data_IF_910576268830
#
_entry.id   IF_910576268830
#
_cell.length_a   1.000
_cell.length_b   1.000
_cell.length_c   1.000
_cell.angle_alpha   90.00
_cell.angle_beta   90.00
_cell.angle_gamma   90.00
#
_symmetry.space_group_name_H-M   'P 1'
#
loop_
_entity.id
_entity.type
_entity.pdbx_description
1 polymer ?
#
# COMPACT_ATOMS: atom_id res chain seq x y z
N UNK A 1 15.77 -3.52 -12.86
CA UNK A 1 16.19 -2.52 -12.02
C UNK A 1 14.84 -2.37 -11.05
N UNK A 2 15.26 -1.50 -9.88
CA UNK A 2 13.90 -1.80 -8.72
C UNK A 2 13.70 -0.21 -8.45
N UNK A 3 12.63 0.14 -8.27
CA UNK A 3 12.50 1.53 -7.64
C UNK A 3 11.72 1.12 -6.47
N UNK A 4 11.97 2.17 -5.39
CA UNK A 4 11.74 2.00 -4.03
C UNK A 4 11.50 3.13 -3.07
N UNK A 5 10.34 3.47 -3.03
CA UNK A 5 10.31 4.74 -1.69
C UNK A 5 9.87 4.22 -0.49
N UNK A 6 10.76 4.57 0.43
CA UNK A 6 10.57 4.23 1.85
C UNK A 6 9.76 5.30 2.35
N UNK A 7 8.55 5.15 3.09
CA UNK A 7 7.74 5.95 3.81
C UNK A 7 6.69 5.37 5.15
N UNK A 8 6.25 6.13 6.21
CA UNK A 8 6.40 5.77 7.18
C UNK A 8 4.26 5.73 6.88
N UNK A 9 4.10 6.52 5.69
CA UNK A 9 2.75 6.67 5.73
C UNK A 9 2.21 5.55 4.62
N UNK A 10 1.02 4.28 5.42
CA UNK A 10 0.62 2.76 4.76
C UNK A 10 -0.16 3.78 3.37
N UNK A 11 0.31 4.16 2.48
CA UNK A 11 0.00 5.11 0.83
C UNK A 11 -0.19 3.93 0.35
N UNK A 12 -0.44 2.79 -0.30
CA UNK A 12 -0.21 1.91 -0.99
C UNK A 12 -0.92 2.60 -2.33
N UNK A 13 -1.83 2.79 -3.11
CA UNK A 13 -2.17 3.37 -4.30
C UNK A 13 -1.29 4.47 -4.89
N UNK A 14 -1.18 5.71 -3.76
CA UNK A 14 -0.42 6.67 -3.99
C UNK A 14 0.86 6.19 -4.42
N UNK A 15 1.70 5.73 -3.59
CA UNK A 15 3.15 5.11 -3.71
C UNK A 15 3.15 4.37 -4.99
N UNK A 16 2.50 3.71 -5.24
CA UNK A 16 2.65 2.77 -6.61
C UNK A 16 2.12 3.82 -7.55
N UNK A 17 1.20 4.58 -7.91
CA UNK A 17 0.95 5.45 -9.17
C UNK A 17 2.08 6.09 -9.31
N UNK A 18 2.94 6.69 -7.72
CA UNK A 18 4.65 7.52 -7.59
C UNK A 18 5.02 6.71 -8.55
N UNK A 19 5.44 5.61 -8.41
CA UNK A 19 6.53 4.93 -8.45
C UNK A 19 6.57 4.55 -9.85
N UNK A 20 5.21 4.20 -10.67
CA UNK A 20 4.96 4.17 -11.97
C UNK A 20 5.04 5.16 -12.60
N UNK A 21 4.83 6.58 -12.33
CA UNK A 21 5.38 7.69 -12.70
C UNK A 21 6.77 8.44 -13.13
N UNK A 22 7.51 8.03 -11.88
CA UNK A 22 8.58 7.94 -11.54
C UNK A 22 9.58 7.08 -13.05
N UNK A 23 9.19 6.10 -13.14
CA UNK A 23 9.58 5.09 -13.93
C UNK A 23 9.27 5.16 -15.46
N UNK A 24 8.62 5.97 -15.48
CA UNK A 24 8.32 6.52 -17.08
C UNK A 24 9.04 7.62 -17.06
N UNK A 25 9.41 8.78 -16.17
CA UNK A 25 10.18 9.37 -16.20
C UNK A 25 11.62 9.45 -16.78
N UNK A 26 11.79 8.30 -15.77
CA UNK A 26 13.75 7.51 -16.18
C UNK A 26 12.96 7.21 -17.25
N UNK A 27 12.76 6.69 -17.99
CA UNK A 27 12.84 6.09 -19.68
C UNK A 27 12.82 7.37 -20.81
N UNK A 28 12.36 8.04 -20.07
CA UNK A 28 12.04 9.28 -20.72
C UNK A 28 13.26 10.45 -20.71
N UNK A 29 14.49 10.41 -20.11
CA UNK A 29 15.49 10.69 -19.16
C UNK A 29 14.91 12.11 -18.91
N UNK A 30 14.17 12.70 -18.11
CA UNK A 30 13.71 13.24 -17.53
C UNK A 30 14.11 13.65 -16.03
N UNK A 31 15.65 13.90 -15.92
CA UNK A 31 16.32 13.72 -14.77
C UNK A 31 15.70 15.27 -13.62
N UNK A 32 15.83 15.99 -14.57
CA UNK A 32 15.23 17.53 -13.50
C UNK A 32 13.74 17.55 -12.96
N UNK A 33 13.24 16.71 -13.95
CA UNK A 33 11.68 16.85 -13.30
C UNK A 33 11.33 15.52 -12.17
N UNK A 34 11.74 14.84 -11.89
CA UNK A 34 12.15 14.03 -10.52
C UNK A 34 12.70 14.71 -9.59
N UNK A 35 13.65 15.32 -10.45
CA UNK A 35 14.72 15.97 -9.03
C UNK A 35 13.53 16.96 -8.03
N UNK A 36 12.90 17.84 -9.05
CA UNK A 36 12.10 18.37 -8.74
C UNK A 36 10.48 18.19 -7.70
N UNK A 37 9.92 16.76 -8.29
CA UNK A 37 9.15 16.40 -8.00
C UNK A 37 9.56 15.62 -6.83
N UNK A 38 10.32 15.22 -6.55
CA UNK A 38 11.04 14.15 -5.11
C UNK A 38 11.23 15.23 -4.60
N UNK A 39 12.00 16.32 -4.48
CA UNK A 39 12.45 17.84 -4.04
C UNK A 39 10.70 18.53 -3.21
N UNK A 40 9.96 18.62 -3.97
CA UNK A 40 8.67 18.86 -3.63
C UNK A 40 7.68 18.04 -2.76
N UNK A 41 8.17 16.82 -2.80
CA UNK A 41 7.01 15.77 -2.29
C UNK A 41 7.94 15.68 -0.71
N UNK A 42 9.11 15.90 -0.90
CA UNK A 42 9.71 15.58 0.29
C UNK A 42 9.86 16.96 1.60
N UNK A 43 9.47 18.09 1.08
CA UNK A 43 9.34 19.27 1.49
C UNK A 43 7.68 19.65 1.68
N UNK A 44 7.11 18.65 1.63
CA UNK A 44 5.42 18.64 1.62
C UNK A 44 5.16 18.65 3.10
N UNK A 45 4.25 19.12 3.57
CA UNK A 45 3.71 18.94 5.56
C UNK A 45 2.41 17.93 5.05
N UNK A 46 2.55 16.76 6.16
CA UNK A 46 2.15 15.89 6.24
C UNK A 46 0.21 16.44 6.30
N UNK A 47 -0.51 15.62 5.36
CA UNK A 47 -1.90 16.50 5.23
C UNK A 47 -2.59 15.74 6.04
N UNK A 48 -3.57 16.56 7.03
CA UNK A 48 -4.62 15.88 8.21
C UNK A 48 -5.44 15.29 7.47
N UNK A 49 -5.68 14.22 8.21
CA UNK A 49 -6.88 13.33 7.48
C UNK A 49 -8.09 13.59 7.63
N UNK A 50 -8.23 15.07 8.01
CA UNK A 50 -9.74 15.19 8.13
C UNK A 50 -9.78 16.07 7.14
N UNK A 51 -8.83 16.80 6.06
CA UNK A 51 -9.05 17.67 5.03
C UNK A 51 -8.75 17.18 3.84
N UNK A 52 -9.41 16.82 2.80
CA UNK A 52 -8.91 16.41 1.27
C UNK A 52 -8.17 17.59 0.82
N UNK A 53 -6.94 17.22 1.49
CA UNK A 53 -5.84 17.99 1.24
C UNK A 53 -5.60 17.91 -0.07
N UNK A 54 -6.11 18.70 -1.33
CA UNK A 54 -5.20 18.53 -3.22
C UNK A 54 -4.05 19.03 -2.87
N UNK A 55 -3.43 17.69 -3.01
CA UNK A 55 -1.66 17.89 -3.34
C UNK A 55 -1.94 18.49 -4.43
N UNK A 56 -1.68 20.24 -4.59
CA UNK A 56 -1.26 20.66 -6.01
C UNK A 56 0.06 20.13 -6.53
N UNK A 57 0.61 18.98 -6.66
CA UNK A 57 1.40 18.55 -7.54
C UNK A 57 0.65 17.74 -8.62
N UNK A 58 1.52 17.95 -9.44
CA UNK A 58 1.17 17.54 -10.68
C UNK A 58 1.85 16.07 -10.23
N UNK A 59 1.37 14.53 -10.06
CA UNK A 59 0.13 14.07 -10.19
C UNK A 59 -1.33 14.30 -8.70
N UNK A 60 -2.03 14.88 -9.14
CA UNK A 60 -3.49 14.52 -8.02
C UNK A 60 -3.28 13.43 -7.13
N UNK A 61 -3.10 13.60 -5.76
CA UNK A 61 -3.24 12.29 -5.07
C UNK A 61 -3.92 13.01 -3.78
N UNK A 62 -5.20 12.23 -3.29
CA UNK A 62 -6.13 12.28 -1.78
C UNK A 62 -5.42 11.59 -0.81
N UNK A 63 -5.40 11.97 0.12
CA UNK A 63 -4.66 11.31 1.06
C UNK A 63 -5.72 10.52 1.99
N UNK A 64 -5.64 9.68 1.72
CA UNK A 64 -6.53 8.36 2.10
C UNK A 64 -6.85 8.49 4.05
N UNK A 65 -7.69 8.56 4.01
CA UNK A 65 -8.70 8.03 5.65
C UNK A 65 -8.33 7.31 6.06
N UNK A 66 -7.35 7.12 7.60
CA UNK A 66 -7.03 5.85 8.07
C UNK A 66 -8.35 4.87 8.80
N UNK A 67 -9.44 5.94 8.86
CA UNK A 67 -10.51 5.20 10.07
C UNK A 67 -11.70 4.74 8.70
N UNK A 68 -11.76 4.60 7.50
CA UNK A 68 -12.16 4.11 6.57
C UNK A 68 -12.11 2.41 5.91
N UNK A 69 -12.63 1.69 6.62
CA UNK A 69 -12.90 0.06 5.76
C UNK A 69 -12.46 -0.06 4.49
N UNK A 70 -11.13 -0.60 4.13
CA UNK A 70 -10.74 -1.17 2.76
C UNK A 70 -11.84 -0.99 1.60
N UNK A 71 -12.01 -0.89 0.99
CA UNK A 71 -13.38 -1.30 0.17
C UNK A 71 -13.22 -2.01 -1.56
N UNK A 72 -13.35 -2.87 -1.91
CA UNK A 72 -13.16 -3.63 -2.96
C UNK A 72 -13.66 -3.14 -4.07
N UNK A 73 -13.29 -2.98 -5.36
CA UNK A 73 -11.62 -3.17 -5.85
C UNK A 73 -10.61 -1.88 -5.61
N UNK A 74 -10.80 -0.53 -4.73
CA UNK A 74 -9.97 0.10 -4.62
C UNK A 74 -8.93 0.15 -3.87
N UNK A 75 -9.33 -0.59 -2.68
CA UNK A 75 -7.56 -1.67 -2.16
C UNK A 75 -7.17 -2.57 -2.47
N UNK A 76 -5.68 -2.09 -3.12
CA UNK A 76 -5.26 -3.53 -4.39
C UNK A 76 -4.78 -4.43 -2.93
N UNK A 77 -4.23 -4.31 -1.67
CA UNK A 77 -4.36 -5.38 -1.25
C UNK A 77 -5.42 -6.62 -0.74
N UNK A 78 -6.37 -6.07 -0.18
CA UNK A 78 -7.73 -6.56 0.18
C UNK A 78 -8.19 -7.20 -1.61
N UNK A 79 -7.95 -6.48 -2.57
CA UNK A 79 -8.65 -7.43 -3.60
C UNK A 79 -7.53 -8.45 -4.31
N UNK A 80 -6.31 -8.57 -4.10
CA UNK A 80 -5.52 -9.13 -4.34
C UNK A 80 -5.22 -10.74 -3.72
N UNK A 81 -5.97 -10.28 -2.23
CA UNK A 81 -5.97 -11.32 -1.06
C UNK A 81 -7.14 -12.01 -1.72
N UNK A 82 -8.10 -11.53 -1.66
CA UNK A 82 -9.85 -12.00 -2.50
C UNK A 82 -9.60 -13.45 -3.77
N UNK A 83 -8.88 -12.55 -4.60
CA UNK A 83 -8.45 -13.28 -6.18
C UNK A 83 -7.68 -14.34 -5.91
N UNK A 84 -6.49 -14.19 -5.07
CA UNK A 84 -5.72 -14.96 -4.78
C UNK A 84 -5.66 -16.44 -3.66
N UNK A 85 -6.74 -16.11 -2.72
CA UNK A 85 -6.68 -17.06 -1.56
C UNK A 85 -7.94 -17.73 -1.76
N UNK A 86 -8.60 -18.77 -1.66
CA UNK A 86 -9.60 -19.21 -1.37
C UNK A 86 -10.13 -19.56 0.17
N UNK A 87 -11.69 -19.02 0.10
CA UNK A 87 -12.48 -18.94 1.32
C UNK A 87 -12.09 -19.87 2.23
N UNK A 88 -11.93 -20.94 2.23
CA UNK A 88 -11.49 -21.94 2.94
C UNK A 88 -9.84 -21.63 4.03
N UNK A 89 -9.00 -21.59 3.25
CA UNK A 89 -7.35 -21.32 3.38
C UNK A 89 -7.87 -19.73 4.07
N UNK A 90 -8.55 -19.12 3.56
CA UNK A 90 -8.83 -17.72 4.20
C UNK A 90 -9.21 -17.18 5.80
N UNK A 91 -10.41 -18.47 6.01
CA UNK A 91 -10.77 -18.49 7.50
C UNK A 91 -9.92 -19.39 8.02
N UNK A 92 -8.83 -20.37 7.51
CA UNK A 92 -7.94 -20.57 8.70
C UNK A 92 -7.01 -19.75 9.15
N UNK A 93 -6.51 -19.04 7.88
CA UNK A 93 -5.68 -17.99 8.32
C UNK A 93 -5.83 -17.49 9.55
N UNK A 94 -7.29 -16.52 9.60
CA UNK A 94 -7.86 -15.44 10.21
C UNK A 94 -7.76 -16.27 11.02
N UNK A 95 -8.25 -17.03 11.62
CA UNK A 95 -8.04 -18.04 13.24
C UNK A 95 -6.55 -18.38 13.39
N UNK A 96 -5.81 -18.87 12.78
CA UNK A 96 -4.26 -19.03 12.76
C UNK A 96 -3.79 -17.58 13.81
N UNK A 97 -3.99 -16.29 13.00
CA UNK A 97 -3.90 -15.29 13.04
C UNK A 97 -4.50 -15.03 14.96
N UNK A 98 -5.95 -15.23 15.16
CA UNK A 98 -6.60 -15.04 16.56
C UNK A 98 -6.01 -15.79 17.26
N UNK A 99 -5.39 -16.78 17.15
CA UNK A 99 -4.42 -17.83 18.27
C UNK A 99 -2.66 -17.17 18.36
N UNK A 100 -2.74 -16.32 17.34
CA UNK A 100 -1.15 -15.90 17.64
C UNK A 100 0.01 -16.86 16.89
N UNK A 101 -0.62 -17.56 16.01
CA UNK A 101 0.43 -18.46 15.78
C UNK A 101 1.17 -18.01 14.63
N UNK A 102 2.84 -18.91 14.73
CA UNK A 102 3.56 -18.73 13.44
C UNK A 102 2.71 -19.31 12.47
N UNK A 103 2.94 -18.27 11.12
CA UNK A 103 1.85 -18.28 9.90
C UNK A 103 3.38 -18.50 8.58
N UNK A 104 3.12 -19.33 7.46
CA UNK A 104 4.34 -18.79 6.51
C UNK A 104 3.04 -19.03 5.46
N UNK A 105 3.60 -17.96 4.97
CA UNK A 105 2.51 -17.77 3.28
C UNK A 105 3.89 -17.96 2.24
N UNK A 106 3.29 -18.79 1.06
CA UNK A 106 4.39 -18.87 -0.18
C UNK A 106 3.42 -18.23 -1.17
N UNK A 107 4.03 -17.24 -2.35
CA UNK A 107 3.68 -17.24 -3.70
C UNK A 107 4.71 -17.06 -4.57
N UNK A 108 4.28 -17.50 -5.84
CA UNK A 108 5.07 -17.35 -6.88
C UNK A 108 5.58 -15.57 -7.34
N UNK A 109 4.44 -14.54 -7.08
CA UNK A 109 4.54 -13.66 -7.10
C UNK A 109 4.64 -12.97 -5.59
N UNK A 110 5.52 -11.73 -5.89
CA UNK A 110 6.20 -11.09 -4.46
C UNK A 110 4.69 -9.95 -4.82
N UNK A 111 4.47 -8.96 -5.58
CA UNK A 111 2.94 -8.69 -4.83
C UNK A 111 2.06 -9.48 -4.50
N UNK A 112 1.65 -10.40 -4.83
CA UNK A 112 0.68 -11.57 -4.56
C UNK A 112 0.91 -12.08 -3.06
N UNK A 113 2.13 -11.97 -2.55
CA UNK A 113 2.78 -12.32 -1.14
C UNK A 113 2.61 -11.11 -0.63
N UNK A 114 3.19 -9.84 -0.47
CA UNK A 114 2.96 -9.13 0.11
C UNK A 114 1.58 -8.11 0.31
N UNK A 115 0.88 -8.05 -0.90
CA UNK A 115 -0.65 -7.81 -0.33
C UNK A 115 -1.90 -8.34 0.32
N UNK A 116 -1.30 -9.98 0.18
CA UNK A 116 -1.87 -11.26 1.13
C UNK A 116 -1.66 -10.67 2.78
N UNK A 117 -0.37 -10.55 2.96
CA UNK A 117 0.22 -10.27 4.37
C UNK A 117 -0.13 -8.76 5.30
N UNK A 118 -0.44 -7.76 4.30
CA UNK A 118 -0.93 -6.41 4.41
C UNK A 118 -2.84 -6.26 4.59
N UNK A 119 -3.14 -7.33 3.52
CA UNK A 119 -4.59 -7.71 3.85
C UNK A 119 -5.11 -8.10 4.94
N UNK A 120 -4.50 -9.90 5.20
CA UNK A 120 -4.64 -10.19 6.53
C UNK A 120 -4.39 -9.35 7.95
N UNK A 121 -3.07 -8.68 7.78
CA UNK A 121 -2.90 -7.48 8.78
C UNK A 121 -4.09 -6.54 9.15
N UNK A 122 -4.80 -6.22 7.94
CA UNK A 122 -6.05 -5.08 8.18
C UNK A 122 -7.39 -5.49 8.50
N UNK A 123 -7.30 -7.34 8.40
CA UNK A 123 -8.44 -8.03 8.66
C UNK A 123 -8.52 -8.27 10.41
N UNK A 124 -7.72 -7.70 10.59
CA UNK A 124 -7.77 -7.71 12.45
C UNK A 124 -8.04 -6.81 12.71
N UNK A 125 -8.87 -5.69 11.83
CA UNK A 125 -9.20 -4.18 12.94
C UNK A 125 -10.09 -4.58 13.59
N UNK A 126 -10.22 -3.89 15.11
CA UNK A 126 -9.34 -2.92 15.35
C UNK A 126 -8.18 -3.40 15.88
N UNK A 127 -7.68 -4.45 16.01
CA UNK A 127 -6.60 -5.04 16.57
C UNK A 127 -5.43 -4.94 15.25
N UNK A 128 -3.99 -5.26 15.96
CA UNK A 128 -2.89 -5.38 15.12
C UNK A 128 -1.98 -6.04 15.45
N UNK A 129 -1.32 -7.25 14.64
CA UNK A 129 -0.25 -7.95 14.34
C UNK A 129 0.67 -7.66 15.15
N UNK A 130 1.31 -8.07 16.67
CA UNK A 130 2.34 -7.39 17.19
C UNK A 130 3.57 -8.37 17.16
N UNK A 131 3.46 -9.64 16.71
CA UNK A 131 4.52 -10.18 16.93
C UNK A 131 5.43 -10.45 15.46
N UNK A 132 6.25 -11.02 14.65
CA UNK A 132 7.22 -11.48 13.76
C UNK A 132 5.81 -12.62 13.29
#
# INVERSE_FOLDING_TARGET
TCLCILSYLPWFEVFYKLLNNLADYLAKAQVNEIKALLAALHKQSIPMADGSITLQMIPYFIAPDPRNLPSIPENRNLTELIVAVDVGNLLQLYASMLFERRILIFASKLSTLTSCVHALSAALYPMYWQHI
#
